data_IF_814001220771
#
_entry.id   IF_814001220771
#
_cell.length_a   1.000
_cell.length_b   1.000
_cell.length_c   1.000
_cell.angle_alpha   90.00
_cell.angle_beta   90.00
_cell.angle_gamma   90.00
#
_symmetry.space_group_name_H-M   'P 1'
#
loop_
_entity.id
_entity.type
_entity.pdbx_description
1 polymer ?
#
# COMPACT_ATOMS: atom_id res chain seq x y z
N UNK A 1 0.85 -28.18 -26.97
CA UNK A 1 1.47 -27.58 -25.39
C UNK A 1 2.27 -26.09 -25.58
N UNK A 2 1.16 -25.10 -24.96
CA UNK A 2 1.47 -23.42 -25.10
C UNK A 2 2.35 -23.48 -23.57
N UNK A 3 3.21 -23.82 -23.66
CA UNK A 3 4.48 -22.83 -22.71
C UNK A 3 4.82 -21.64 -23.30
N UNK A 4 4.50 -20.86 -22.51
CA UNK A 4 4.82 -19.19 -22.70
C UNK A 4 3.76 -17.89 -22.44
N UNK A 5 3.93 -18.16 -20.67
CA UNK A 5 3.09 -17.33 -20.41
C UNK A 5 4.23 -16.34 -19.69
N UNK A 6 5.05 -15.45 -20.67
CA UNK A 6 5.83 -14.56 -20.00
C UNK A 6 4.85 -13.95 -18.99
N UNK A 7 5.16 -14.32 -17.53
CA UNK A 7 5.09 -13.32 -16.54
C UNK A 7 6.01 -12.54 -16.08
N UNK A 8 5.52 -11.06 -16.84
CA UNK A 8 5.18 -9.90 -17.33
C UNK A 8 5.08 -9.67 -15.52
N UNK A 9 6.36 -9.24 -14.47
CA UNK A 9 5.94 -9.63 -13.03
C UNK A 9 4.88 -7.55 -13.56
N UNK A 10 3.97 -7.48 -12.53
CA UNK A 10 2.83 -6.68 -12.07
C UNK A 10 3.76 -5.27 -11.91
N UNK A 11 3.43 -4.17 -12.44
CA UNK A 11 4.33 -2.99 -12.61
C UNK A 11 3.34 -2.34 -11.60
N UNK A 12 3.67 -1.42 -10.94
CA UNK A 12 2.83 -0.19 -10.51
C UNK A 12 2.63 0.36 -10.85
N UNK A 13 3.96 1.50 -10.95
CA UNK A 13 3.92 2.50 -11.67
C UNK A 13 3.16 2.49 -13.26
N UNK A 14 2.05 3.06 -13.37
CA UNK A 14 1.30 3.16 -14.81
C UNK A 14 0.49 2.43 -14.47
N UNK A 15 0.21 1.61 -13.41
CA UNK A 15 -1.13 0.84 -12.89
C UNK A 15 -2.34 1.93 -13.10
N UNK A 16 -3.25 1.74 -14.36
CA UNK A 16 -4.79 2.11 -14.20
C UNK A 16 -5.97 1.41 -13.99
N UNK A 17 -6.54 1.38 -12.51
CA UNK A 17 -7.84 0.33 -12.44
C UNK A 17 -8.60 0.51 -11.74
N UNK A 18 -10.13 0.75 -12.04
CA UNK A 18 -10.98 1.05 -11.15
C UNK A 18 -10.92 2.37 -10.43
N UNK A 19 -10.67 3.39 -11.00
CA UNK A 19 -10.42 4.76 -10.88
C UNK A 19 -8.81 5.30 -9.95
N UNK A 20 -8.73 4.32 -9.41
CA UNK A 20 -6.96 4.54 -9.41
C UNK A 20 -6.09 4.58 -10.08
N UNK A 21 -5.17 5.50 -10.31
CA UNK A 21 -3.83 5.87 -10.81
C UNK A 21 -2.43 5.81 -10.55
N UNK A 22 -1.71 4.97 -10.42
CA UNK A 22 -0.26 4.96 -9.90
C UNK A 22 0.36 5.58 -10.63
N UNK A 23 1.14 7.35 -9.69
CA UNK A 23 2.39 7.97 -11.09
C UNK A 23 3.71 7.67 -10.92
N UNK A 24 4.12 7.11 -9.28
CA UNK A 24 5.33 7.51 -8.62
C UNK A 24 4.98 6.25 -7.23
N UNK A 25 6.07 5.53 -6.96
CA UNK A 25 6.31 5.09 -5.82
C UNK A 25 7.71 5.16 -5.41
N UNK A 26 7.82 5.72 -4.37
CA UNK A 26 9.37 5.43 -3.49
C UNK A 26 9.13 4.78 -2.23
N UNK A 27 10.25 4.18 -1.73
CA UNK A 27 10.54 3.66 -0.52
C UNK A 27 11.73 3.72 0.35
N UNK A 28 11.75 3.97 1.52
CA UNK A 28 12.74 4.03 2.38
C UNK A 28 12.59 3.06 3.62
N UNK A 29 13.33 2.66 4.14
CA UNK A 29 13.57 1.45 5.11
C UNK A 29 14.59 2.76 6.24
N UNK A 30 13.60 2.41 7.54
CA UNK A 30 14.38 3.29 8.58
C UNK A 30 13.64 2.62 9.76
N UNK A 31 14.72 2.35 10.84
CA UNK A 31 14.57 1.25 11.81
C UNK A 31 14.14 -0.25 11.45
N UNK A 32 12.92 -1.00 12.90
CA UNK A 32 12.40 -1.31 12.22
C UNK A 32 10.74 -1.40 10.85
N UNK A 33 10.92 -0.50 10.13
CA UNK A 33 9.66 0.33 9.42
C UNK A 33 10.39 0.68 7.82
N UNK A 34 9.22 0.13 7.02
CA UNK A 34 9.53 0.46 5.49
C UNK A 34 8.39 1.47 5.14
N UNK A 35 8.75 2.64 4.72
CA UNK A 35 7.98 3.53 4.68
C UNK A 35 7.59 3.90 2.94
N UNK A 36 6.64 3.36 2.29
CA UNK A 36 5.87 3.38 1.12
C UNK A 36 5.08 5.01 1.00
N UNK A 37 5.87 5.44 -0.11
CA UNK A 37 5.05 6.70 -0.49
C UNK A 37 4.67 6.51 -2.63
N UNK A 38 3.43 7.12 -1.88
CA UNK A 38 3.08 6.63 -3.38
C UNK A 38 2.68 7.81 -4.05
N UNK A 39 2.59 8.15 -5.19
CA UNK A 39 1.70 9.63 -6.30
C UNK A 39 0.63 8.71 -6.69
N UNK A 40 -0.30 8.69 -6.70
CA UNK A 40 -1.64 8.73 -7.72
C UNK A 40 -2.70 9.21 -7.57
N UNK A 41 -3.55 9.35 -8.32
CA UNK A 41 -4.57 9.44 -8.68
C UNK A 41 -6.18 8.63 -8.11
N UNK A 42 -6.70 9.29 -7.53
CA UNK A 42 -8.02 8.22 -7.18
C UNK A 42 -9.12 9.00 -7.38
N UNK A 43 -10.10 8.75 -8.25
CA UNK A 43 -11.18 9.34 -8.70
C UNK A 43 -10.82 10.70 -9.36
N UNK A 44 -10.12 11.15 -10.23
CA UNK A 44 -9.71 12.50 -10.54
C UNK A 44 -9.12 13.21 -9.30
N UNK A 45 -8.90 12.18 -8.44
CA UNK A 45 -7.96 13.37 -7.35
C UNK A 45 -6.57 13.17 -6.78
N UNK A 46 -5.66 13.77 -7.55
CA UNK A 46 -4.18 13.24 -7.36
C UNK A 46 -3.56 13.51 -6.10
N UNK A 47 -2.69 12.68 -5.55
CA UNK A 47 -2.36 12.69 -3.98
C UNK A 47 -1.16 12.25 -4.04
N UNK A 48 -0.53 12.08 -2.98
CA UNK A 48 0.51 11.77 -2.13
C UNK A 48 -0.07 10.92 -0.59
N UNK A 49 0.56 9.60 -0.99
CA UNK A 49 -0.46 8.50 0.16
C UNK A 49 1.09 7.68 0.82
N UNK A 50 1.33 7.88 1.92
CA UNK A 50 2.21 7.66 2.74
C UNK A 50 1.91 6.39 3.35
N UNK A 51 2.45 5.25 3.31
CA UNK A 51 2.31 3.91 3.85
C UNK A 51 3.31 3.76 4.73
N UNK A 52 3.16 3.18 5.73
CA UNK A 52 3.85 3.08 6.97
C UNK A 52 3.86 1.19 7.49
N UNK A 53 4.77 0.58 7.10
CA UNK A 53 5.02 -1.01 6.70
C UNK A 53 5.46 -0.94 8.56
N UNK A 54 5.32 -2.44 9.22
CA UNK A 54 5.97 -2.12 10.62
C UNK A 54 5.73 -4.15 11.00
N UNK A 55 5.95 -4.32 11.71
CA UNK A 55 6.14 -5.59 12.78
C UNK A 55 5.21 -5.16 14.05
N UNK A 56 4.05 -6.07 14.79
CA UNK A 56 4.16 -6.12 15.96
C UNK A 56 5.64 -6.84 16.51
N UNK A 57 5.13 -6.66 18.45
CA UNK A 57 6.05 -7.23 19.52
C UNK A 57 6.21 -9.18 19.14
N UNK A 58 4.81 -9.53 18.21
CA UNK A 58 4.85 -11.04 17.89
C UNK A 58 5.69 -11.00 16.20
N UNK A 59 5.83 -10.21 15.79
CA UNK A 59 6.86 -10.22 14.18
C UNK A 59 5.15 -10.09 13.07
N UNK A 60 3.81 -10.39 13.94
CA UNK A 60 3.48 -10.18 13.12
C UNK A 60 3.24 -8.33 11.76
N UNK A 61 3.13 -8.55 10.34
CA UNK A 61 3.55 -7.65 9.57
C UNK A 61 2.39 -6.72 9.73
N UNK A 62 1.99 -4.90 9.86
CA UNK A 62 1.26 -4.72 9.65
C UNK A 62 1.53 -3.43 8.37
N UNK A 63 0.88 -2.84 8.17
CA UNK A 63 0.37 -1.52 7.25
C UNK A 63 -0.67 -0.45 7.77
N UNK A 64 0.08 0.52 7.80
CA UNK A 64 -0.77 1.79 8.52
C UNK A 64 -0.70 3.19 7.83
N UNK A 65 -1.68 3.76 7.89
CA UNK A 65 -2.07 4.80 7.64
C UNK A 65 -2.70 6.13 8.37
N UNK A 66 -2.57 7.64 8.11
CA UNK A 66 -3.02 8.43 9.05
C UNK A 66 -3.36 9.70 8.20
N UNK A 67 -5.00 9.83 8.08
CA UNK A 67 -5.48 10.66 7.48
C UNK A 67 -6.32 11.84 8.41
N UNK A 68 -6.83 12.60 7.98
CA UNK A 68 -7.73 13.81 8.34
C UNK A 68 -9.06 14.18 7.26
N UNK A 69 -10.38 14.04 7.66
CA UNK A 69 -11.35 14.37 6.66
C UNK A 69 -11.94 13.03 6.35
N UNK A 70 -12.85 12.79 5.77
CA UNK A 70 -13.59 11.63 5.20
C UNK A 70 -13.53 11.36 3.93
N UNK A 71 -13.38 12.31 2.95
CA UNK A 71 -13.09 12.30 1.51
C UNK A 71 -11.28 11.57 1.22
N UNK A 72 -10.31 12.00 2.12
CA UNK A 72 -9.14 11.53 2.75
C UNK A 72 -9.18 9.62 2.91
N UNK A 73 -10.01 9.57 4.18
CA UNK A 73 -10.29 8.70 4.53
C UNK A 73 -10.62 7.58 3.08
N UNK A 74 -12.11 7.61 2.33
CA UNK A 74 -12.10 7.53 1.59
C UNK A 74 -11.44 7.08 0.48
N UNK A 75 -10.20 7.73 -0.27
CA UNK A 75 -9.37 7.47 -0.56
C UNK A 75 -8.38 6.64 -0.29
N UNK A 76 -8.33 6.90 0.53
CA UNK A 76 -7.36 5.93 1.45
C UNK A 76 -7.82 4.77 1.46
N UNK A 77 -8.56 4.47 1.48
CA UNK A 77 -9.71 3.00 1.26
C UNK A 77 -9.82 2.32 0.15
N UNK A 78 -9.78 3.31 -0.88
CA UNK A 78 -10.01 2.36 -2.63
C UNK A 78 -8.87 2.42 -2.70
N UNK A 79 -7.97 3.45 -2.67
CA UNK A 79 -6.45 3.10 -3.28
C UNK A 79 -5.95 1.79 -2.87
N UNK A 80 -6.01 1.04 -0.99
CA UNK A 80 -5.57 -0.21 -0.76
C UNK A 80 -6.42 -0.97 -1.42
N UNK A 81 -7.87 -0.94 -1.47
CA UNK A 81 -8.73 -2.04 -1.84
C UNK A 81 -8.35 -2.20 -3.17
N UNK A 82 -7.96 -1.30 -4.10
CA UNK A 82 -7.81 -1.71 -5.40
C UNK A 82 -6.08 -2.30 -5.63
N UNK A 83 -5.42 -1.99 -4.93
CA UNK A 83 -4.11 -2.59 -4.98
C UNK A 83 -4.07 -3.91 -4.34
N UNK A 84 -4.39 -3.99 -3.19
CA UNK A 84 -4.51 -5.41 -2.44
C UNK A 84 -5.77 -6.30 -2.67
N UNK A 85 -6.55 -5.89 -3.74
CA UNK A 85 -8.02 -7.07 -3.23
C UNK A 85 -8.46 -6.91 -2.24
N UNK A 86 -8.33 -6.23 -1.21
CA UNK A 86 -8.92 -6.04 0.11
C UNK A 86 -9.06 -5.29 1.15
N UNK A 87 -9.99 -5.18 1.56
CA UNK A 87 -10.66 -4.16 2.54
C UNK A 87 -9.88 -3.39 3.93
N UNK A 88 -9.17 -2.54 4.09
CA UNK A 88 -8.46 -1.79 5.08
C UNK A 88 -9.62 -1.94 6.15
N UNK A 89 -9.08 -2.01 7.49
CA UNK A 89 -9.71 -1.41 8.81
C UNK A 89 -9.49 0.12 8.68
N UNK A 90 -10.86 0.46 9.50
CA UNK A 90 -11.03 1.78 9.52
C UNK A 90 -11.16 2.31 10.95
N UNK A 91 -10.12 2.71 11.26
CA UNK A 91 -10.82 3.92 13.19
C UNK A 91 -10.48 5.30 12.97
N UNK A 92 -11.27 5.81 13.28
CA UNK A 92 -11.41 7.04 13.85
C UNK A 92 -10.53 7.32 15.47
N UNK A 93 -10.44 8.34 15.75
CA UNK A 93 -9.40 8.44 16.30
C UNK A 93 -9.58 10.07 17.41
N UNK A 94 -10.22 10.09 18.79
CA UNK A 94 -9.75 11.60 19.65
C UNK A 94 -9.14 12.66 19.23
N UNK A 95 -7.98 12.42 18.54
CA UNK A 95 -7.28 13.75 17.38
C UNK A 95 -7.55 14.17 17.04
N UNK A 96 -8.76 13.51 15.95
CA UNK A 96 -9.29 13.85 14.74
C UNK A 96 -8.94 12.87 13.55
N UNK A 97 -7.71 12.37 13.83
CA UNK A 97 -6.93 11.46 13.13
C UNK A 97 -8.17 10.24 12.54
N UNK A 98 -8.18 9.56 11.66
CA UNK A 98 -8.53 8.55 11.15
C UNK A 98 -7.54 7.06 10.89
N UNK A 99 -7.21 6.39 11.56
CA UNK A 99 -5.97 5.37 11.54
C UNK A 99 -7.07 4.06 10.38
N UNK A 100 -6.24 4.07 9.38
CA UNK A 100 -6.58 2.64 8.36
C UNK A 100 -5.45 1.85 8.28
N UNK A 101 -6.01 0.66 8.95
CA UNK A 101 -4.65 -0.19 9.16
C UNK A 101 -4.93 -1.54 8.33
N UNK A 102 -4.13 -2.30 7.90
CA UNK A 102 -4.13 -3.57 7.15
C UNK A 102 -3.53 -4.45 7.91
N UNK A 103 -3.74 -6.10 7.66
CA UNK A 103 -2.68 -6.82 7.92
C UNK A 103 -1.48 -7.50 6.91
N UNK A 104 -0.56 -8.54 7.44
CA UNK A 104 0.92 -8.86 6.58
C UNK A 104 0.13 -9.44 4.99
N UNK A 105 -1.35 -9.98 4.67
CA UNK A 105 -1.95 -10.33 3.21
C UNK A 105 -2.01 -9.06 2.54
N UNK A 106 -2.37 -7.85 3.04
CA UNK A 106 -2.41 -6.56 1.88
C UNK A 106 -0.69 -6.62 1.59
N UNK A 107 0.33 -6.64 2.70
CA UNK A 107 1.77 -6.40 2.32
C UNK A 107 1.83 -7.64 1.44
N UNK A 108 1.73 -8.46 1.41
CA UNK A 108 1.86 -9.87 0.35
C UNK A 108 1.46 -9.84 -1.07
N UNK A 109 0.02 -8.79 -0.91
CA UNK A 109 -0.12 -8.52 -2.13
C UNK A 109 0.56 -7.31 -2.82
N UNK A 110 0.82 -6.18 -1.85
CA UNK A 110 2.03 -5.53 -2.85
C UNK A 110 2.99 -5.96 -3.26
N UNK A 111 3.72 -7.11 -2.59
CA UNK A 111 4.80 -7.45 -2.95
C UNK A 111 4.80 -8.01 -4.45
N UNK A 112 3.76 -7.91 -5.21
CA UNK A 112 3.59 -8.86 -6.38
C UNK A 112 4.01 -7.81 -7.06
N UNK A 113 3.89 -6.42 -7.19
CA UNK A 113 4.66 -5.26 -8.21
C UNK A 113 5.77 -5.25 -7.75
N UNK A 114 6.65 -5.29 -8.71
CA UNK A 114 8.12 -5.11 -8.81
C UNK A 114 8.85 -4.20 -8.08
N UNK A 115 8.03 -2.55 -8.15
CA UNK A 115 8.97 -1.58 -7.19
C UNK A 115 8.77 -1.98 -6.00
N UNK A 116 7.80 -2.69 -5.59
CA UNK A 116 7.82 -2.86 -4.02
C UNK A 116 8.66 -4.61 -3.20
N UNK A 117 8.71 -5.31 -4.17
CA UNK A 117 8.56 -6.44 -4.15
C UNK A 117 10.20 -6.44 -3.28
N UNK A 118 11.30 -6.08 -4.33
CA UNK A 118 12.59 -5.74 -3.37
C UNK A 118 12.87 -5.62 -2.03
N UNK A 119 11.82 -4.26 -1.92
CA UNK A 119 11.71 -3.59 -0.79
C UNK A 119 11.14 -3.72 0.67
N UNK A 120 10.39 -5.03 0.69
CA UNK A 120 9.20 -5.57 1.33
C UNK A 120 9.89 -6.49 1.88
N UNK A 121 10.41 -8.06 0.58
CA UNK A 121 11.27 -8.78 0.88
C UNK A 121 12.70 -8.65 1.74
N UNK A 122 13.13 -7.31 1.60
CA UNK A 122 14.72 -7.23 2.82
C UNK A 122 14.33 -6.83 3.70
N UNK A 123 13.21 -5.99 3.82
CA UNK A 123 12.63 -5.50 4.97
C UNK A 123 11.87 -6.57 6.10
N UNK A 124 11.44 -7.64 5.24
CA UNK A 124 10.45 -8.43 5.84
C UNK A 124 11.65 -10.02 6.32
N UNK A 125 12.79 -9.67 5.91
CA UNK A 125 13.98 -10.97 6.13
C UNK A 125 14.69 -10.60 7.45
N UNK A 126 14.26 -9.20 7.95
CA UNK A 126 15.63 -8.93 8.70
C UNK A 126 14.93 -9.22 10.16
#
# INVERSE_FOLDING_TARGET
MEEGRSRSALRLVGLERDGVKVLDVKTEEKDDKLYVTLRAEVDGAAGEYKITFYREGSGARRLMFYVKGEEAVARVVKLVEVLTGERPSVAERPDGLTRIGGAGRHIDALARYEELREAIERWSNR
#
